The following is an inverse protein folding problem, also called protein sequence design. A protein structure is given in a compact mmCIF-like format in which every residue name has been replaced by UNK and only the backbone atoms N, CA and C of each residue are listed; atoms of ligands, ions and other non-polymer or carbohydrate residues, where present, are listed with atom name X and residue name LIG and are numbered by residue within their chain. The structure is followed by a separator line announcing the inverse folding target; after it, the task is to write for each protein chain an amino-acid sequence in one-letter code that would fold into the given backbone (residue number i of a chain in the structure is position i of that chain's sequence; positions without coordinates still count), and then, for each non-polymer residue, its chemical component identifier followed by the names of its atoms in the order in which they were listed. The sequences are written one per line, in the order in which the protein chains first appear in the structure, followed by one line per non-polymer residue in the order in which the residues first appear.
data_IF_347162628766
#
_entry.id   IF_347162628766
#
_cell.length_a   1.000
_cell.length_b   1.000
_cell.length_c   1.000
_cell.angle_alpha   90.00
_cell.angle_beta   90.00
_cell.angle_gamma   90.00
#
_symmetry.space_group_name_H-M   'P 1'
#
loop_
_entity.id
_entity.type
_entity.pdbx_description
1 polymer ?
#
# COMPACT_ATOMS: atom_id res chain seq x y z
N UNK A 1 -59.20 -0.69 -1.18
CA UNK A 1 -58.96 -0.11 -0.02
C UNK A 1 -57.46 -0.96 0.22
N UNK A 2 -57.01 -1.18 -0.78
CA UNK A 2 -56.21 0.11 -1.25
C UNK A 2 -54.90 0.85 -0.60
N UNK A 3 -53.53 0.78 -0.32
CA UNK A 3 -52.73 1.64 -0.03
C UNK A 3 -51.85 0.62 -0.70
N UNK A 4 -51.27 1.52 -1.79
CA UNK A 4 -49.52 1.29 -2.59
C UNK A 4 -49.26 2.41 -1.70
N UNK A 5 -48.33 1.33 -1.20
CA UNK A 5 -46.96 2.61 -0.72
C UNK A 5 -45.83 2.83 -1.69
N UNK A 6 -46.13 3.63 -2.64
CA UNK A 6 -45.32 4.20 -3.39
C UNK A 6 -44.07 4.28 -3.65
N UNK A 7 -42.57 3.57 -3.62
CA UNK A 7 -41.71 3.29 -3.30
C UNK A 7 -41.19 4.98 -3.92
N UNK A 8 -40.31 5.68 -3.06
CA UNK A 8 -39.89 6.98 -3.74
C UNK A 8 -38.53 6.31 -4.29
N UNK A 9 -38.72 6.42 -6.08
CA UNK A 9 -37.55 6.07 -6.81
C UNK A 9 -36.36 6.92 -6.04
N UNK A 10 -35.41 6.85 -5.57
CA UNK A 10 -34.31 7.76 -5.50
C UNK A 10 -34.11 7.24 -7.04
N UNK A 11 -33.59 8.95 -7.35
CA UNK A 11 -33.32 9.01 -9.07
C UNK A 11 -32.51 9.99 -9.21
N UNK A 12 -30.85 9.72 -8.36
CA UNK A 12 -29.99 10.06 -8.67
C UNK A 12 -28.92 9.39 -8.78
N UNK A 13 -27.85 8.91 -10.27
CA UNK A 13 -26.75 8.95 -10.08
C UNK A 13 -25.90 9.88 -9.48
N UNK A 14 -25.25 9.45 -8.19
CA UNK A 14 -24.52 9.81 -6.77
C UNK A 14 -23.19 9.46 -7.71
N UNK A 15 -22.93 10.14 -8.88
CA UNK A 15 -21.33 10.46 -9.28
C UNK A 15 -20.35 11.59 -8.12
N UNK A 16 -21.09 11.96 -7.80
CA UNK A 16 -20.25 12.80 -6.46
C UNK A 16 -19.42 12.15 -5.77
N UNK A 17 -18.13 11.56 -6.53
CA UNK A 17 -16.88 11.82 -5.42
C UNK A 17 -16.48 13.25 -5.13
N UNK A 18 -16.65 13.68 -3.96
CA UNK A 18 -16.44 14.95 -3.41
C UNK A 18 -15.32 15.42 -3.99
N UNK A 19 -15.30 16.13 -5.30
CA UNK A 19 -14.17 17.05 -5.59
C UNK A 19 -13.92 18.63 -5.36
N UNK A 20 -13.95 18.59 -3.99
CA UNK A 20 -13.58 19.89 -3.69
C UNK A 20 -12.45 19.94 -2.42
N UNK A 21 -11.47 19.83 -3.62
CA UNK A 21 -9.74 21.14 -3.07
C UNK A 21 -9.14 21.29 -4.55
N UNK A 22 -9.08 22.41 -4.96
CA UNK A 22 -8.33 22.95 -5.83
C UNK A 22 -6.86 22.90 -4.95
N UNK A 23 -5.70 22.11 -5.24
CA UNK A 23 -4.67 22.52 -4.32
C UNK A 23 -3.65 23.49 -4.87
N UNK A 24 -3.82 24.78 -4.45
CA UNK A 24 -2.28 25.77 -4.58
C UNK A 24 -0.93 24.83 -4.48
N UNK A 25 -0.13 25.12 -5.53
CA UNK A 25 0.69 24.14 -5.26
C UNK A 25 1.54 25.82 -4.58
N UNK A 26 2.47 25.48 -3.33
CA UNK A 26 3.63 26.13 -2.65
C UNK A 26 4.86 25.95 -3.77
N UNK A 27 5.12 27.15 -4.39
CA UNK A 27 7.07 27.21 -4.75
C UNK A 27 7.68 27.58 -3.72
N UNK A 28 8.43 26.59 -3.32
CA UNK A 28 10.18 27.11 -3.01
C UNK A 28 10.25 25.54 -2.79
N UNK A 29 11.54 25.34 -3.43
CA UNK A 29 12.90 24.45 -3.00
C UNK A 29 14.19 24.42 -3.71
N UNK A 30 14.68 25.77 -4.01
CA UNK A 30 15.84 25.47 -5.11
C UNK A 30 16.78 24.58 -4.22
N UNK A 31 17.55 23.53 -5.28
CA UNK A 31 18.57 22.61 -5.20
C UNK A 31 19.26 22.33 -6.43
N UNK A 32 20.30 22.75 -7.28
CA UNK A 32 20.75 22.55 -8.35
C UNK A 32 21.74 21.36 -8.07
N UNK A 33 22.16 20.20 -8.80
CA UNK A 33 22.57 19.27 -9.23
C UNK A 33 24.24 18.98 -9.72
N UNK A 34 24.67 18.23 -9.16
CA UNK A 34 26.21 18.10 -9.67
C UNK A 34 25.95 16.86 -9.37
N UNK A 35 26.66 15.89 -10.77
CA UNK A 35 26.73 14.18 -10.73
C UNK A 35 27.83 14.34 -10.83
N UNK A 36 28.13 12.56 -10.71
CA UNK A 36 29.66 12.29 -10.79
C UNK A 36 29.05 10.07 -10.73
N UNK A 37 29.24 10.15 -11.87
CA UNK A 37 29.13 8.48 -12.42
C UNK A 37 29.06 7.32 -11.26
N UNK A 38 27.87 5.85 -11.77
CA UNK A 38 27.65 4.91 -11.29
C UNK A 38 28.83 4.00 -11.24
N UNK A 39 29.14 3.00 -10.56
CA UNK A 39 29.57 1.69 -10.22
C UNK A 39 28.70 0.60 -9.10
N UNK A 40 28.23 -0.23 -9.59
CA UNK A 40 27.33 -1.08 -8.54
C UNK A 40 26.14 -1.21 -8.36
N UNK A 41 24.80 -1.79 -8.81
CA UNK A 41 23.57 -1.90 -8.32
C UNK A 41 23.04 -2.02 -7.00
N UNK A 42 23.34 -0.99 -6.29
CA UNK A 42 22.86 -0.65 -4.87
C UNK A 42 22.66 0.43 -4.75
N UNK A 43 21.14 0.66 -4.85
CA UNK A 43 20.91 2.36 -4.46
C UNK A 43 20.64 2.39 -3.33
N UNK A 44 21.71 1.83 -2.50
CA UNK A 44 21.07 3.05 -0.90
C UNK A 44 21.60 4.15 -1.04
N UNK A 45 20.72 4.71 -0.12
CA UNK A 45 20.21 6.33 -0.27
C UNK A 45 21.37 6.50 0.75
N UNK A 46 22.71 7.08 0.06
CA UNK A 46 23.98 6.71 0.59
C UNK A 46 23.92 8.68 0.12
N UNK A 47 23.09 9.66 0.88
CA UNK A 47 23.75 10.91 0.76
C UNK A 47 24.95 11.00 1.39
N UNK A 48 25.99 11.76 0.93
CA UNK A 48 27.55 12.09 1.49
C UNK A 48 27.60 12.85 2.90
N UNK A 49 26.39 12.62 3.89
CA UNK A 49 26.26 13.40 5.03
C UNK A 49 25.79 12.88 5.97
N UNK A 50 25.97 11.81 6.64
CA UNK A 50 25.49 11.14 7.93
C UNK A 50 24.18 10.90 8.37
N UNK A 51 22.83 11.17 7.67
CA UNK A 51 21.97 10.77 8.35
C UNK A 51 21.13 10.59 6.57
N UNK A 52 20.89 9.08 6.70
CA UNK A 52 19.97 8.31 5.69
C UNK A 52 18.88 8.52 6.32
N UNK A 53 18.10 9.65 5.26
CA UNK A 53 17.08 10.50 5.56
C UNK A 53 15.92 8.89 5.38
N UNK A 54 15.02 8.74 6.51
CA UNK A 54 14.27 7.77 6.44
C UNK A 54 13.38 8.33 5.29
N UNK A 55 12.39 7.20 4.63
CA UNK A 55 11.35 7.02 3.86
C UNK A 55 9.72 7.34 4.33
N UNK A 56 9.31 8.30 3.68
CA UNK A 56 8.02 8.88 4.48
C UNK A 56 7.12 7.97 5.01
N UNK A 57 6.97 6.81 4.47
CA UNK A 57 6.39 5.63 5.05
C UNK A 57 7.40 5.58 6.58
N UNK A 58 8.31 5.11 6.98
CA UNK A 58 8.91 5.02 8.06
C UNK A 58 9.04 5.77 8.93
N UNK A 59 9.19 7.25 8.45
CA UNK A 59 9.13 8.49 8.94
C UNK A 59 7.79 8.84 9.78
N UNK A 60 7.03 8.55 9.00
CA UNK A 60 5.38 8.50 9.36
C UNK A 60 5.53 7.90 10.62
N UNK A 61 5.77 6.83 11.05
CA UNK A 61 5.91 5.82 11.60
C UNK A 61 6.86 6.06 13.26
N UNK A 62 7.72 6.71 12.88
CA UNK A 62 8.86 7.00 13.66
C UNK A 62 9.43 6.11 13.69
N UNK A 63 9.89 4.96 12.72
CA UNK A 63 10.55 3.56 12.68
C UNK A 63 12.32 4.24 12.55
N UNK A 64 13.00 3.15 13.73
CA UNK A 64 14.56 3.71 13.53
C UNK A 64 15.39 3.38 12.17
N UNK A 65 14.96 2.73 11.55
CA UNK A 65 15.63 2.31 10.15
C UNK A 65 14.63 2.21 8.77
N UNK A 66 14.79 2.00 7.93
CA UNK A 66 14.45 1.74 6.94
C UNK A 66 14.04 0.33 6.51
N UNK A 67 13.00 -0.39 6.07
CA UNK A 67 12.42 -1.83 5.82
C UNK A 67 13.24 -2.08 4.35
N UNK A 68 13.37 -3.70 4.37
CA UNK A 68 13.91 -4.40 3.02
C UNK A 68 12.80 -3.75 1.88
N UNK A 69 13.38 -3.12 0.79
CA UNK A 69 12.25 -2.54 -0.20
C UNK A 69 12.77 -4.06 -1.38
N UNK A 70 13.71 -4.83 -1.15
CA UNK A 70 13.66 -5.96 -1.96
C UNK A 70 14.19 -7.25 -1.38
N UNK A 71 14.27 -8.44 -2.39
CA UNK A 71 14.42 -9.93 -1.57
C UNK A 71 15.63 -9.60 -1.35
N UNK A 72 16.77 -9.20 -2.28
CA UNK A 72 18.57 -8.86 -2.11
C UNK A 72 18.30 -7.93 -1.00
N UNK A 73 17.47 -7.26 -0.76
CA UNK A 73 18.02 -6.24 1.05
C UNK A 73 17.69 -7.21 2.02
N UNK A 74 16.39 -8.03 1.52
CA UNK A 74 16.04 -9.03 2.86
C UNK A 74 16.74 -9.74 3.36
N UNK A 75 18.05 -10.52 2.44
CA UNK A 75 18.85 -11.66 2.56
C UNK A 75 18.07 -12.80 2.64
N UNK A 76 16.71 -13.08 2.19
CA UNK A 76 15.40 -14.12 3.17
C UNK A 76 15.69 -14.02 4.52
N UNK A 77 16.00 -13.16 5.18
CA UNK A 77 15.83 -12.88 6.89
C UNK A 77 14.93 -12.52 7.06
N UNK A 78 13.85 -13.12 8.58
CA UNK A 78 12.97 -12.89 8.73
C UNK A 78 13.39 -11.44 10.10
N UNK A 79 12.24 -10.37 9.84
CA UNK A 79 12.57 -9.16 10.87
C UNK A 79 11.59 -9.11 11.69
N UNK A 80 12.08 -8.48 12.56
CA UNK A 80 11.52 -8.21 13.67
C UNK A 80 10.91 -6.74 13.58
N UNK A 81 9.20 -6.65 14.07
CA UNK A 81 8.90 -4.83 14.65
C UNK A 81 8.27 -4.72 15.75
N UNK A 82 9.20 -3.91 16.46
CA UNK A 82 8.62 -3.58 17.87
C UNK A 82 7.44 -2.52 17.56
N UNK A 83 6.79 -2.21 18.06
CA UNK A 83 5.64 -1.04 17.72
C UNK A 83 5.49 -0.76 19.47
N UNK A 84 5.84 0.49 19.63
CA UNK A 84 5.10 1.20 20.78
C UNK A 84 3.61 2.52 20.74
N UNK A 85 2.70 1.08 20.99
CA UNK A 85 1.14 1.94 20.62
C UNK A 85 0.74 2.08 22.36
N UNK A 86 0.12 3.36 22.14
CA UNK A 86 -0.84 3.68 23.26
C UNK A 86 -1.98 3.78 23.36
N UNK A 87 -2.90 4.67 22.61
CA UNK A 87 -4.35 4.49 22.23
C UNK A 87 -4.63 4.47 21.41
N UNK A 88 -3.86 4.51 20.33
CA UNK A 88 -4.58 4.00 19.08
C UNK A 88 -3.69 2.79 18.44
N UNK A 89 -4.63 1.67 17.99
CA UNK A 89 -3.88 0.25 17.51
C UNK A 89 -3.01 0.64 16.47
N UNK A 90 -1.75 0.91 16.45
CA UNK A 90 -1.41 1.11 15.29
C UNK A 90 -0.23 -0.67 14.16
N UNK A 91 -0.64 -0.75 15.26
CA UNK A 91 -0.31 -2.36 14.84
C UNK A 91 -1.52 -2.77 13.52
N UNK A 92 -2.14 -2.75 13.70
CA UNK A 92 -3.26 -2.73 12.52
C UNK A 92 -2.68 -2.38 11.16
N UNK A 93 -2.68 -0.71 11.22
CA UNK A 93 -2.37 -0.16 9.64
C UNK A 93 -0.84 -0.63 9.29
N UNK A 94 -0.05 -0.99 10.57
CA UNK A 94 1.36 -1.08 10.01
C UNK A 94 1.73 -2.53 9.52
N UNK A 95 0.57 -3.48 10.36
CA UNK A 95 0.74 -4.75 9.42
C UNK A 95 -0.04 -4.61 8.25
N UNK A 96 -1.13 -4.32 7.66
CA UNK A 96 -1.77 -3.68 6.22
C UNK A 96 -0.68 -3.36 5.15
N UNK A 97 0.25 -2.33 5.61
CA UNK A 97 1.53 -2.31 4.59
C UNK A 97 2.47 -3.08 4.62
N UNK A 98 3.08 -3.82 6.05
CA UNK A 98 4.04 -4.80 5.86
C UNK A 98 3.48 -5.83 4.65
N UNK A 99 2.06 -6.62 5.00
CA UNK A 99 1.87 -7.22 4.23
C UNK A 99 1.46 -7.00 2.99
N UNK A 100 1.46 -5.52 2.12
CA UNK A 100 1.72 -5.03 0.63
C UNK A 100 3.29 -4.94 0.56
N UNK A 101 4.04 -5.01 1.42
CA UNK A 101 5.30 -4.54 1.28
C UNK A 101 6.25 -6.50 1.20
N UNK A 102 5.66 -6.98 1.52
CA UNK A 102 5.63 -8.74 1.76
C UNK A 102 5.20 -9.28 0.18
N UNK A 103 3.94 -9.29 -0.03
CA UNK A 103 3.48 -9.24 -1.60
C UNK A 103 5.15 -8.72 -2.51
N UNK A 104 5.15 -7.82 -2.75
CA UNK A 104 6.15 -6.81 -3.38
C UNK A 104 7.43 -7.74 -3.08
N UNK A 105 8.05 -8.00 -2.34
CA UNK A 105 9.47 -8.69 -1.99
C UNK A 105 9.44 -10.07 -2.69
N UNK A 106 8.39 -11.09 -2.20
CA UNK A 106 8.22 -12.31 -2.16
C UNK A 106 7.41 -12.79 -3.43
N UNK A 107 6.21 -12.25 -4.12
CA UNK A 107 5.26 -12.62 -4.92
C UNK A 107 4.17 -13.21 -4.04
N UNK A 108 4.25 -13.25 -2.66
CA UNK A 108 3.35 -14.72 -2.31
C UNK A 108 2.42 -13.54 -1.28
N UNK A 109 1.42 -14.18 -0.91
CA UNK A 109 0.25 -13.39 0.08
C UNK A 109 0.96 -14.50 1.46
N UNK A 110 0.93 -13.40 2.37
CA UNK A 110 1.17 -13.79 3.67
C UNK A 110 0.25 -14.80 4.38
N UNK A 111 -0.21 -15.06 4.90
CA UNK A 111 -0.46 -15.18 6.35
C UNK A 111 -0.53 -14.86 7.46
N UNK A 112 -1.69 -13.50 7.97
CA UNK A 112 -1.36 -12.70 9.24
C UNK A 112 -2.19 -13.61 10.07
N UNK A 113 -1.39 -13.94 11.32
CA UNK A 113 -1.58 -14.66 13.04
C UNK A 113 -1.59 -13.74 14.07
N UNK A 114 -2.83 -13.46 14.27
CA UNK A 114 -3.35 -12.75 15.34
C UNK A 114 -2.58 -13.71 16.84
N UNK A 115 -1.80 -13.23 17.63
CA UNK A 115 -1.73 -14.17 19.03
C UNK A 115 -1.65 -13.16 19.85
N UNK A 116 -2.75 -13.43 20.88
CA UNK A 116 -3.40 -12.89 21.93
C UNK A 116 -2.93 -13.29 23.35
N UNK A 117 -2.76 -13.21 24.60
CA UNK A 117 -3.02 -14.02 25.61
C UNK A 117 -4.17 -14.45 25.97
N UNK A 118 -4.63 -15.96 26.30
CA UNK A 118 -5.51 -16.31 26.75
C UNK A 118 -6.07 -15.69 27.70
N UNK A 119 -7.74 -15.79 27.98
CA UNK A 119 -8.08 -15.12 29.15
C UNK A 119 -8.45 -16.14 30.19
N UNK A 120 -7.79 -16.58 31.34
CA UNK A 120 -8.54 -17.49 32.06
C UNK A 120 -9.58 -16.99 33.06
N UNK A 121 -10.53 -18.04 33.68
CA UNK A 121 -11.98 -17.34 34.46
C UNK A 121 -11.69 -17.23 35.83
N UNK A 122 -10.56 -16.93 36.19
CA UNK A 122 -10.15 -15.98 36.88
C UNK A 122 -9.77 -14.87 37.00
N UNK A 123 -9.20 -14.10 35.83
CA UNK A 123 -8.76 -13.54 35.41
C UNK A 123 -6.79 -12.73 35.16
N UNK A 124 -6.28 -13.90 35.26
CA UNK A 124 -5.18 -14.16 35.04
C UNK A 124 -4.91 -14.70 33.33
N UNK A 125 -4.44 -14.03 32.72
CA UNK A 125 -3.85 -13.93 30.90
C UNK A 125 -2.62 -14.76 31.43
N UNK A 126 -2.58 -15.80 30.61
CA UNK A 126 -1.30 -16.50 30.47
C UNK A 126 -0.66 -16.33 29.46
N UNK A 127 0.45 -16.98 29.17
CA UNK A 127 1.60 -17.05 27.78
C UNK A 127 0.61 -17.06 26.52
N UNK A 128 1.11 -16.45 25.27
CA UNK A 128 0.51 -16.62 23.92
C UNK A 128 0.66 -18.17 23.77
N UNK A 129 -0.40 -19.07 23.47
CA UNK A 129 -0.35 -20.50 23.29
C UNK A 129 1.18 -20.99 22.56
N UNK A 130 1.32 -19.71 21.34
CA UNK A 130 2.86 -20.52 20.31
C UNK A 130 3.59 -20.32 21.26
N UNK A 131 3.98 -20.03 22.22
CA UNK A 131 5.34 -19.57 22.66
C UNK A 131 5.09 -20.49 23.99
N UNK A 132 4.01 -21.59 24.36
CA UNK A 132 4.28 -22.21 25.34
C UNK A 132 4.94 -23.27 24.45
N UNK A 133 6.06 -24.03 25.75
CA UNK A 133 6.61 -25.07 25.42
C UNK A 133 5.90 -26.38 24.69
N UNK A 134 5.05 -26.65 25.14
CA UNK A 134 3.93 -27.57 25.23
C UNK A 134 3.67 -27.53 23.54
N UNK A 135 3.21 -26.39 23.01
CA UNK A 135 2.64 -26.03 21.86
C UNK A 135 3.49 -26.87 20.58
N UNK A 136 2.09 -27.49 20.18
CA UNK A 136 2.47 -28.35 18.51
C UNK A 136 2.33 -27.39 17.76
N UNK A 137 2.19 -26.17 17.89
CA UNK A 137 1.94 -24.86 16.44
C UNK A 137 3.76 -24.82 16.39
N UNK A 138 4.51 -25.36 16.20
CA UNK A 138 5.82 -24.94 15.99
C UNK A 138 5.84 -23.39 15.06
N UNK A 139 6.26 -22.30 15.87
CA UNK A 139 6.63 -20.57 15.49
C UNK A 139 7.13 -20.46 14.48
N UNK A 140 6.77 -21.28 12.86
CA UNK A 140 7.78 -20.77 11.76
C UNK A 140 7.47 -19.38 10.90
N UNK A 141 8.42 -19.00 10.40
CA UNK A 141 7.96 -17.67 9.75
C UNK A 141 7.98 -17.52 8.11
N UNK A 142 7.91 -19.13 7.83
CA UNK A 142 7.73 -19.62 6.32
C UNK A 142 6.39 -18.77 6.19
N UNK A 143 6.70 -17.42 5.12
CA UNK A 143 5.53 -16.55 4.39
C UNK A 143 4.13 -16.35 5.36
N UNK A 144 4.86 -15.75 6.84
CA UNK A 144 4.01 -15.53 7.50
C UNK A 144 4.32 -14.02 8.17
N UNK A 145 3.51 -13.22 8.73
CA UNK A 145 3.45 -12.32 9.39
C UNK A 145 2.86 -12.85 10.83
N UNK A 146 3.70 -12.79 11.56
CA UNK A 146 2.87 -12.91 13.11
C UNK A 146 2.73 -12.17 14.03
N UNK A 147 1.55 -11.41 15.03
CA UNK A 147 1.24 -10.36 15.21
C UNK A 147 1.75 -10.59 16.95
N UNK A 148 1.89 -10.68 17.89
CA UNK A 148 2.10 -10.71 19.59
C UNK A 148 1.62 -9.40 20.37
N UNK A 149 0.72 -9.49 21.09
CA UNK A 149 0.60 -8.36 21.92
C UNK A 149 1.19 -8.71 23.10
N UNK A 150 2.24 -7.74 23.49
CA UNK A 150 2.59 -7.87 25.12
C UNK A 150 2.38 -6.87 25.85
N UNK A 151 1.13 -5.99 25.30
CA UNK A 151 0.64 -5.07 26.18
C UNK A 151 -0.33 -5.11 27.66
N UNK A 152 -1.05 -6.36 26.77
CA UNK A 152 -2.03 -7.23 27.42
C UNK A 152 -1.63 -7.94 28.71
N UNK A 153 -0.08 -8.64 28.46
CA UNK A 153 0.53 -9.79 29.30
C UNK A 153 0.32 -9.37 30.47
N UNK A 154 0.56 -10.28 31.70
CA UNK A 154 0.83 -10.00 33.02
C UNK A 154 2.21 -9.96 33.01
N UNK A 155 3.27 -10.27 32.19
CA UNK A 155 4.67 -11.04 32.31
C UNK A 155 5.82 -9.90 32.25
N UNK A 156 6.93 -9.49 32.94
CA UNK A 156 7.67 -8.26 32.03
C UNK A 156 8.16 -8.36 30.79
N UNK A 157 7.90 -7.23 30.29
CA UNK A 157 7.68 -7.05 28.60
C UNK A 157 9.29 -7.39 27.99
N UNK A 158 10.29 -7.51 28.86
CA UNK A 158 11.80 -8.53 28.81
C UNK A 158 11.68 -9.93 28.94
N UNK A 159 10.94 -10.28 29.81
CA UNK A 159 10.90 -11.59 30.06
C UNK A 159 10.01 -12.37 28.76
N UNK A 160 8.90 -11.65 28.38
CA UNK A 160 7.92 -12.10 27.38
C UNK A 160 9.15 -11.85 25.84
N UNK A 161 10.04 -10.95 25.75
CA UNK A 161 10.56 -10.96 24.53
C UNK A 161 11.74 -11.98 24.77
N UNK A 162 12.36 -12.56 25.80
CA UNK A 162 13.42 -13.05 26.10
C UNK A 162 13.15 -14.46 25.61
N UNK A 163 11.55 -14.41 25.83
CA UNK A 163 10.91 -16.04 25.37
C UNK A 163 10.67 -16.31 24.06
N UNK A 164 10.07 -14.93 23.50
CA UNK A 164 9.83 -15.02 21.83
C UNK A 164 11.98 -14.85 21.46
N UNK A 165 12.64 -14.59 21.73
CA UNK A 165 14.14 -14.71 21.20
C UNK A 165 14.38 -16.38 21.54
N UNK A 166 13.83 -16.84 22.37
CA UNK A 166 14.60 -18.12 22.66
C UNK A 166 13.89 -18.97 21.19
N UNK A 167 12.53 -18.51 20.85
CA UNK A 167 12.25 -19.28 19.66
C UNK A 167 12.61 -18.71 18.23
N UNK A 168 13.23 -17.26 18.30
CA UNK A 168 13.93 -17.02 17.52
C UNK A 168 15.41 -17.67 17.03
N UNK A 169 15.68 -18.12 17.88
CA UNK A 169 17.36 -18.45 18.22
C UNK A 169 17.37 -20.10 17.52
N UNK A 170 16.07 -20.79 17.33
CA UNK A 170 16.11 -22.11 16.04
C UNK A 170 15.30 -21.26 15.06
N UNK A 171 14.52 -20.19 14.87
CA UNK A 171 13.98 -19.43 13.67
C UNK A 171 14.58 -18.99 12.55
N UNK A 172 15.90 -18.60 12.81
CA UNK A 172 16.68 -18.39 11.80
C UNK A 172 17.16 -18.42 10.40
N UNK A 173 16.71 -19.85 10.40
CA UNK A 173 16.86 -20.99 9.00
C UNK A 173 15.67 -21.24 8.05
N UNK A 174 14.57 -19.98 9.15
CA UNK A 174 13.23 -19.81 8.51
C UNK A 174 13.13 -19.31 7.60
N UNK A 175 12.45 -19.60 6.42
CA UNK A 175 12.49 -18.50 5.18
C UNK A 175 11.83 -17.44 5.08
N UNK A 176 12.23 -16.26 4.64
CA UNK A 176 11.15 -14.67 5.07
C UNK A 176 10.49 -14.96 5.74
N UNK A 177 10.19 -14.02 6.70
CA UNK A 177 8.43 -13.51 7.86
C UNK A 177 8.91 -12.33 8.31
N UNK A 178 7.85 -11.91 8.98
CA UNK A 178 7.61 -11.12 9.94
C UNK A 178 7.11 -11.17 10.94
N UNK A 179 7.47 -10.52 12.26
CA UNK A 179 7.13 -10.85 13.68
C UNK A 179 7.13 -9.37 13.91
N UNK A 180 5.74 -9.01 14.18
CA UNK A 180 4.96 -7.64 14.84
C UNK A 180 4.80 -7.75 16.37
N UNK A 181 5.04 -7.44 17.21
CA UNK A 181 5.18 -7.27 18.57
C UNK A 181 4.98 -5.68 19.02
N UNK A 182 3.57 -5.67 20.14
CA UNK A 182 2.88 -4.17 19.92
C UNK A 182 3.86 -4.36 21.88
N UNK A 183 4.36 -3.31 22.02
CA UNK A 183 4.36 -2.53 23.62
C UNK A 183 3.78 -2.16 23.55
N UNK A 184 3.95 -1.78 25.39
CA UNK A 184 3.80 -0.15 25.95
C UNK A 184 4.57 0.83 25.28
N UNK A 185 4.64 2.13 25.16
CA UNK A 185 5.71 2.83 24.66
C UNK A 185 6.35 3.36 25.47
N UNK A 186 6.44 3.15 27.42
CA UNK A 186 7.62 3.39 27.94
C UNK A 186 8.49 1.94 28.14
N UNK A 187 8.42 0.74 27.75
CA UNK A 187 8.86 -0.78 27.63
C UNK A 187 8.99 -0.96 26.11
N UNK A 188 9.17 -0.16 24.99
CA UNK A 188 9.95 -0.07 23.82
C UNK A 188 11.67 -0.43 23.81
N UNK A 189 12.23 0.05 24.66
CA UNK A 189 13.42 -0.23 24.92
C UNK A 189 14.26 -0.75 25.83
N UNK A 190 13.27 -1.26 26.80
CA UNK A 190 13.21 -2.66 27.26
C UNK A 190 13.27 -4.03 26.45
N UNK A 191 12.05 -3.95 25.43
CA UNK A 191 11.55 -4.91 24.68
C UNK A 191 13.39 -5.12 23.42
N UNK A 192 13.33 -3.64 22.90
CA UNK A 192 14.44 -3.63 22.19
C UNK A 192 15.74 -4.38 22.41
N UNK A 193 15.82 -4.08 23.68
CA UNK A 193 17.46 -4.71 24.51
C UNK A 193 17.30 -5.89 24.42
N UNK A 194 16.12 -6.85 25.18
CA UNK A 194 16.13 -7.93 25.15
C UNK A 194 15.82 -8.77 23.81
N UNK A 195 15.35 -8.23 23.10
CA UNK A 195 15.47 -8.70 21.46
C UNK A 195 17.15 -8.79 21.06
N UNK A 196 18.10 -7.86 21.28
CA UNK A 196 19.06 -7.79 20.61
C UNK A 196 20.04 -9.15 20.48
N UNK A 197 19.96 -9.80 19.88
CA UNK A 197 21.01 -10.83 19.24
C UNK A 197 21.44 -10.90 18.02
N UNK A 198 22.54 -11.64 17.40
CA UNK A 198 23.13 -11.74 16.29
C UNK A 198 22.58 -12.16 15.29
N UNK A 199 21.85 -11.36 13.98
CA UNK A 199 21.22 -11.90 12.81
C UNK A 199 20.23 -11.41 12.67
N UNK A 200 19.02 -11.10 13.92
CA UNK A 200 17.98 -10.68 14.17
C UNK A 200 17.76 -8.95 13.68
N UNK A 201 17.02 -9.00 12.35
CA UNK A 201 16.91 -7.37 12.16
C UNK A 201 15.78 -7.24 13.29
N UNK A 202 16.09 -6.19 14.15
CA UNK A 202 14.95 -5.42 14.88
C UNK A 202 14.87 -4.18 14.68
N UNK A 203 13.41 -3.79 13.88
CA UNK A 203 12.72 -2.32 13.41
C UNK A 203 12.17 -1.90 15.25
N UNK A 204 12.44 -0.67 15.66
CA UNK A 204 11.78 -0.26 16.49
C UNK A 204 10.90 1.03 15.94
N UNK A 205 9.33 0.76 15.98
CA UNK A 205 8.29 2.04 15.57
C UNK A 205 8.20 2.83 17.16
N UNK A 206 7.79 4.01 17.20
CA UNK A 206 7.22 4.81 17.96
C UNK A 206 6.27 5.82 17.54
N UNK A 207 5.34 5.31 16.95
CA UNK A 207 4.29 6.35 16.16
C UNK A 207 3.86 7.52 17.05
N UNK A 208 3.08 8.62 16.29
CA UNK A 208 2.56 9.55 17.10
C UNK A 208 0.96 9.60 17.25
N UNK A 209 0.49 9.27 17.72
CA UNK A 209 -1.47 9.22 17.90
C UNK A 209 -1.80 10.41 16.89
N UNK A 210 -1.01 11.87 17.24
CA UNK A 210 -1.95 12.89 16.73
C UNK A 210 -1.79 12.55 14.51
N UNK A 211 -0.74 11.55 14.10
CA UNK A 211 -0.58 11.56 12.99
C UNK A 211 -1.27 10.25 12.35
N UNK A 212 -2.10 9.59 13.56
CA UNK A 212 -3.02 8.39 13.08
C UNK A 212 -3.63 8.49 12.15
N UNK A 213 -4.80 9.19 12.28
CA UNK A 213 -5.44 9.51 11.05
C UNK A 213 -4.93 9.70 9.88
N UNK A 214 -4.06 10.86 9.86
CA UNK A 214 -3.59 11.13 7.93
C UNK A 214 -2.39 9.81 7.68
N UNK A 215 -2.03 9.07 8.72
CA UNK A 215 -1.34 8.09 8.16
C UNK A 215 -2.34 7.13 7.82
N UNK A 216 -3.37 6.68 8.23
CA UNK A 216 -4.28 5.53 7.84
C UNK A 216 -5.12 6.16 6.74
N UNK A 217 -4.75 7.46 6.26
CA UNK A 217 -5.73 8.18 4.75
C UNK A 217 -4.93 8.14 3.93
N UNK A 218 -3.70 8.39 3.83
CA UNK A 218 -2.89 8.16 3.15
C UNK A 218 -2.52 6.89 2.93
N UNK A 219 -2.51 5.84 3.66
CA UNK A 219 -2.33 4.35 3.00
C UNK A 219 -3.52 3.87 2.61
N UNK A 220 -4.40 4.30 2.75
CA UNK A 220 -6.03 3.59 2.05
C UNK A 220 -6.03 4.84 0.60
N UNK A 221 -5.23 6.05 0.68
CA UNK A 221 -6.12 6.84 -0.34
C UNK A 221 -7.05 7.54 -0.42
N UNK A 222 -7.66 7.75 0.99
CA UNK A 222 -8.82 8.45 1.31
C UNK A 222 -8.94 9.66 2.00
N UNK A 223 -9.78 10.92 2.08
CA UNK A 223 -9.57 12.19 2.21
C UNK A 223 -9.63 12.53 3.64
N UNK A 224 -10.64 11.63 4.34
CA UNK A 224 -10.95 11.74 6.19
C UNK A 224 -11.19 10.53 6.82
N UNK A 225 -11.24 10.32 8.03
CA UNK A 225 -11.22 8.74 8.36
C UNK A 225 -12.22 8.68 9.45
N UNK A 226 -12.98 7.82 10.09
CA UNK A 226 -13.36 6.78 11.01
C UNK A 226 -12.18 6.00 11.25
N UNK A 227 -12.70 4.83 11.98
CA UNK A 227 -11.88 3.94 12.65
C UNK A 227 -11.22 2.89 11.33
N UNK A 228 -9.85 3.02 11.04
CA UNK A 228 -9.59 1.46 10.17
C UNK A 228 -9.75 1.03 9.53
N UNK A 229 -10.17 -0.02 9.81
CA UNK A 229 -11.04 -1.28 9.40
C UNK A 229 -12.85 -0.81 8.76
N UNK A 230 -13.44 0.61 9.21
CA UNK A 230 -14.37 1.13 8.31
C UNK A 230 -13.95 1.59 7.39
N UNK A 231 -13.04 2.37 7.01
CA UNK A 231 -12.25 3.04 6.15
C UNK A 231 -12.31 1.93 4.83
N UNK A 232 -11.23 0.90 5.39
CA UNK A 232 -11.06 -0.52 4.74
C UNK A 232 -11.95 -1.30 4.00
N UNK A 233 -13.02 -1.54 4.99
CA UNK A 233 -14.57 -2.19 4.09
C UNK A 233 -15.21 -0.81 2.87
N UNK A 234 -15.40 0.02 3.43
CA UNK A 234 -15.59 1.50 2.74
C UNK A 234 -14.72 0.91 1.29
N UNK A 235 -13.79 1.46 1.36
CA UNK A 235 -12.69 1.20 0.10
C UNK A 235 -12.87 0.25 -0.38
N UNK A 236 -12.91 -1.18 -0.10
CA UNK A 236 -13.20 -1.99 -0.79
C UNK A 236 -14.69 -2.51 -1.40
N UNK A 237 -15.62 -1.66 -0.45
CA UNK A 237 -17.08 -1.83 -0.96
C UNK A 237 -17.13 -0.84 -1.85
N UNK A 238 -16.73 0.46 -2.13
CA UNK A 238 -16.53 1.20 -3.23
C UNK A 238 -15.67 0.33 -4.44
N UNK A 239 -14.52 -0.20 -4.72
CA UNK A 239 -13.94 -0.58 -5.01
C UNK A 239 -14.33 -1.43 -6.42
N UNK A 240 -15.29 -2.60 -5.33
CA UNK A 240 -16.42 -3.40 -5.80
C UNK A 240 -17.41 -2.68 -6.35
N UNK A 241 -18.12 -1.71 -5.92
CA UNK A 241 -19.53 -1.47 -6.72
C UNK A 241 -18.91 -0.72 -8.47
N UNK A 242 -17.53 -0.01 -8.22
CA UNK A 242 -17.68 1.05 -9.46
C UNK A 242 -16.84 -0.56 -10.02
N UNK A 243 -16.13 -1.53 -9.75
CA UNK A 243 -15.99 -2.55 -10.58
C UNK A 243 -16.77 -3.10 -11.16
N UNK A 244 -17.56 -3.54 -10.70
CA UNK A 244 -19.47 -4.10 -11.08
C UNK A 244 -20.16 -3.03 -11.55
N UNK A 245 -20.20 -2.22 -11.66
CA UNK A 245 -21.05 -0.86 -12.60
C UNK A 245 -20.24 -0.85 -13.65
N UNK A 246 -18.87 -0.71 -13.96
CA UNK A 246 -18.14 0.24 -14.85
C UNK A 246 -17.21 -0.85 -16.03
N UNK A 247 -17.15 -1.56 -15.66
CA UNK A 247 -16.03 -2.77 -15.92
C UNK A 247 -16.57 -3.37 -17.43
N UNK A 248 -17.99 -3.23 -17.56
CA UNK A 248 -18.19 -3.10 -18.88
C UNK A 248 -17.82 -2.10 -20.11
N UNK A 249 -17.47 -0.83 -19.77
CA UNK A 249 -16.60 -0.32 -20.68
C UNK A 249 -14.95 -0.19 -21.01
N UNK A 250 -14.24 -1.18 -19.97
CA UNK A 250 -12.98 -1.56 -19.95
C UNK A 250 -12.74 -2.71 -20.36
N UNK A 251 -12.01 -3.30 -21.11
CA UNK A 251 -11.47 -4.82 -21.85
C UNK A 251 -10.35 -4.95 -20.32
N UNK A 252 -10.99 -6.43 -20.30
CA UNK A 252 -9.54 -7.38 -19.45
C UNK A 252 -8.61 -7.32 -20.03
N UNK A 253 -7.31 -6.90 -19.18
CA UNK A 253 -6.11 -7.56 -20.38
C UNK A 253 -5.98 -9.25 -20.22
N UNK A 254 -5.21 -9.33 -20.93
CA UNK A 254 -5.20 -10.92 -20.95
C UNK A 254 -4.31 -11.89 -19.38
N UNK A 255 -3.52 -10.64 -18.94
CA UNK A 255 -2.37 -11.24 -18.26
C UNK A 255 -2.73 -10.71 -17.12
N UNK A 256 -4.10 -10.41 -16.51
CA UNK A 256 -4.44 -9.87 -14.96
C UNK A 256 -4.33 -10.84 -14.04
N UNK A 257 -2.79 -11.26 -13.81
CA UNK A 257 -2.49 -11.97 -13.25
C UNK A 257 -2.62 -11.69 -11.11
N UNK A 258 -2.78 -10.33 -10.76
CA UNK A 258 -3.32 -9.51 -10.07
C UNK A 258 -4.62 -9.24 -9.58
N UNK A 259 -5.20 -9.84 -9.29
CA UNK A 259 -6.67 -9.87 -8.72
C UNK A 259 -7.16 -8.23 -8.64
N UNK A 260 -5.99 -7.37 -8.27
CA UNK A 260 -6.52 -5.74 -8.13
C UNK A 260 -6.04 -4.84 -9.28
N UNK A 261 -5.31 -5.62 -9.84
CA UNK A 261 -4.76 -4.46 -11.26
C UNK A 261 -6.23 -4.38 -12.49
N UNK A 262 -7.24 -5.18 -12.53
CA UNK A 262 -8.54 -5.04 -12.75
C UNK A 262 -9.26 -3.57 -11.94
N UNK A 263 -9.84 -4.48 -11.07
CA UNK A 263 -10.65 -3.01 -10.54
C UNK A 263 -10.02 -1.73 -10.31
N UNK A 264 -8.28 -1.45 -10.22
CA UNK A 264 -7.74 -0.02 -10.49
C UNK A 264 -8.23 0.36 -11.40
N UNK A 265 -7.79 -0.26 -12.65
CA UNK A 265 -8.16 0.21 -14.31
C UNK A 265 -9.59 0.21 -14.62
N UNK A 266 -10.54 -0.23 -14.19
CA UNK A 266 -11.70 0.29 -14.26
C UNK A 266 -12.10 1.27 -12.96
N UNK A 267 -11.50 2.14 -11.94
CA UNK A 267 -10.96 2.96 -10.86
C UNK A 267 -10.87 4.22 -11.85
N UNK A 268 -9.27 4.02 -12.63
CA UNK A 268 -8.94 4.81 -13.24
C UNK A 268 -9.64 5.13 -14.31
N UNK A 269 -10.86 4.35 -15.36
CA UNK A 269 -11.32 4.71 -16.31
C UNK A 269 -12.36 5.62 -15.80
N UNK A 270 -13.38 5.20 -14.28
CA UNK A 270 -14.33 6.37 -13.85
C UNK A 270 -13.69 7.00 -14.00
N UNK A 271 -12.35 7.92 -12.85
CA UNK A 271 -11.73 8.56 -12.69
C UNK A 271 -11.55 9.82 -13.88
N UNK A 272 -11.48 9.07 -14.86
CA UNK A 272 -11.11 10.32 -16.31
C UNK A 272 -12.30 10.43 -16.73
N UNK A 273 -13.36 9.54 -16.64
CA UNK A 273 -15.28 9.63 -16.66
C UNK A 273 -15.59 11.18 -16.09
N UNK A 274 -15.44 10.94 -14.46
CA UNK A 274 -15.73 12.28 -14.08
C UNK A 274 -15.08 13.29 -14.41
N UNK A 275 -13.95 13.62 -14.56
CA UNK A 275 -12.95 14.48 -14.73
C UNK A 275 -13.60 15.20 -16.27
N UNK A 276 -13.93 14.40 -17.52
CA UNK A 276 -14.43 14.95 -18.13
C UNK A 276 -16.07 15.28 -18.68
N UNK A 277 -16.25 14.92 -17.50
CA UNK A 277 -17.95 15.32 -17.46
C UNK A 277 -17.95 16.83 -16.47
N UNK A 278 -16.87 16.74 -15.51
CA UNK A 278 -16.52 18.07 -14.92
C UNK A 278 -16.17 19.03 -15.46
N UNK A 279 -15.36 19.05 -16.54
CA UNK A 279 -14.45 20.02 -17.56
C UNK A 279 -15.77 20.35 -18.38
N UNK A 280 -16.46 19.38 -19.15
CA UNK A 280 -17.74 19.71 -20.16
C UNK A 280 -19.18 20.01 -19.02
N UNK A 281 -19.41 20.60 -17.69
CA UNK A 281 -20.26 20.85 -17.06
C UNK A 281 -21.15 20.36 -17.68
N UNK A 282 -21.25 18.51 -17.91
CA UNK A 282 -22.34 17.82 -18.26
C UNK A 282 -23.01 16.96 -16.96
N UNK A 283 -24.49 17.15 -17.02
CA UNK A 283 -25.34 16.78 -16.08
C UNK A 283 -25.95 15.40 -16.67
N UNK A 284 -25.48 14.08 -16.13
CA UNK A 284 -26.12 12.70 -16.47
C UNK A 284 -27.51 12.48 -14.78
N UNK A 285 -27.98 12.37 -15.84
CA UNK A 285 -29.74 12.19 -14.72
C UNK A 285 -29.81 10.83 -14.33
N UNK A 286 -29.56 9.85 -16.20
CA UNK A 286 -29.73 8.31 -15.73
C UNK A 286 -28.86 7.29 -16.39
N UNK A 287 -28.96 5.66 -16.33
CA UNK A 287 -27.87 5.32 -17.07
C UNK A 287 -28.09 5.36 -18.58
N UNK A 288 -28.61 5.88 -18.78
CA UNK A 288 -28.55 6.02 -20.90
C UNK A 288 -27.98 6.84 -21.10
N UNK A 289 -28.28 8.51 -20.72
CA UNK A 289 -27.01 9.45 -20.87
C UNK A 289 -25.29 9.47 -20.23
N UNK A 290 -25.90 7.93 -19.43
CA UNK A 290 -24.33 8.09 -18.97
C UNK A 290 -23.55 6.91 -19.96
N UNK A 291 -24.26 6.06 -20.80
CA UNK A 291 -23.78 4.90 -21.66
C UNK A 291 -23.29 6.17 -23.02
N UNK A 292 -24.26 7.07 -23.11
CA UNK A 292 -23.94 7.91 -24.26
C UNK A 292 -22.91 8.86 -24.04
N UNK A 293 -22.74 9.03 -22.94
CA UNK A 293 -21.37 10.22 -22.28
C UNK A 293 -20.26 9.30 -23.08
N UNK A 294 -20.60 8.27 -22.13
CA UNK A 294 -19.09 7.13 -22.42
C UNK A 294 -18.60 6.54 -23.49
N UNK A 295 -19.46 6.46 -24.42
CA UNK A 295 -19.49 6.06 -25.48
C UNK A 295 -19.06 7.04 -26.53
N UNK A 296 -19.33 8.05 -25.94
CA UNK A 296 -18.55 9.34 -26.89
C UNK A 296 -17.35 9.93 -26.39
N UNK A 297 -16.87 9.75 -25.26
CA UNK A 297 -15.64 9.55 -24.68
C UNK A 297 -14.73 8.66 -25.35
N UNK A 298 -15.19 7.17 -25.41
CA UNK A 298 -14.34 6.45 -25.80
C UNK A 298 -13.87 6.46 -26.82
N UNK A 299 -14.86 7.48 -28.38
CA UNK A 299 -14.63 7.25 -29.58
C UNK A 299 -13.53 8.75 -29.73
N UNK A 300 -13.04 9.38 -28.48
CA UNK A 300 -12.49 10.82 -28.93
C UNK A 300 -11.40 10.91 -27.86
N UNK A 301 -11.68 10.77 -26.88
CA UNK A 301 -11.04 11.17 -25.64
C UNK A 301 -10.23 10.44 -24.53
N UNK A 302 -10.54 9.00 -24.54
CA UNK A 302 -10.32 7.60 -23.68
C UNK A 302 -10.09 6.43 -24.61
N UNK A 303 -9.15 5.96 -24.39
CA UNK A 303 -8.76 4.84 -25.60
C UNK A 303 -8.50 3.66 -24.34
N UNK A 304 -9.12 2.30 -24.95
CA UNK A 304 -8.82 1.39 -23.98
C UNK A 304 -7.91 0.41 -24.56
N UNK A 305 -6.70 -0.52 -23.86
CA UNK A 305 -5.62 -1.29 -24.83
C UNK A 305 -5.68 -0.93 -26.26
N UNK A 306 -5.40 0.43 -26.59
CA UNK A 306 -5.34 0.36 -28.11
C UNK A 306 -3.65 0.57 -28.28
N UNK A 307 -3.19 -0.10 -29.18
CA UNK A 307 -2.09 -0.32 -29.74
C UNK A 307 -1.39 1.25 -29.95
N UNK A 308 -0.15 1.16 -30.04
CA UNK A 308 0.78 2.19 -30.38
C UNK A 308 1.86 1.96 -30.93
N UNK A 309 2.85 2.67 -31.74
CA UNK A 309 3.67 1.95 -32.42
C UNK A 309 3.85 1.25 -32.97
N UNK A 310 2.78 0.80 -33.94
CA UNK A 310 2.78 -0.34 -34.75
C UNK A 310 2.37 -1.70 -34.05
N UNK A 311 1.86 -0.94 -32.60
CA UNK A 311 1.11 -2.63 -32.17
C UNK A 311 2.54 -3.07 -31.23
N UNK A 312 3.56 -2.32 -31.02
CA UNK A 312 4.61 -2.37 -29.85
C UNK A 312 4.46 -2.58 -28.52
N UNK A 313 3.58 -1.40 -28.11
CA UNK A 313 3.44 -0.88 -26.70
C UNK A 313 1.42 -1.24 -27.40
N UNK A 314 1.06 -1.29 -25.98
CA UNK A 314 0.17 -1.16 -25.90
C UNK A 314 -0.48 -0.82 -23.88
N UNK A 315 -0.41 0.22 -23.89
CA UNK A 315 -1.21 0.96 -22.99
C UNK A 315 -2.09 0.69 -21.81
N UNK A 316 -2.48 0.93 -20.69
CA UNK A 316 -3.85 0.07 -20.46
C UNK A 316 -4.99 1.07 -20.68
N UNK A 317 -4.80 2.41 -20.87
CA UNK A 317 -5.44 3.29 -20.97
C UNK A 317 -4.81 4.73 -21.73
N UNK A 318 -5.03 5.25 -22.67
CA UNK A 318 -4.51 6.51 -22.92
C UNK A 318 -5.91 7.44 -23.10
N UNK A 319 -6.05 8.49 -22.86
CA UNK A 319 -6.53 9.65 -22.08
C UNK A 319 -5.92 11.24 -23.27
N UNK A 320 -6.95 11.78 -23.89
CA UNK A 320 -6.38 12.74 -24.33
C UNK A 320 -7.88 14.31 -24.25
N UNK A 321 -7.85 14.75 -23.43
CA UNK A 321 -8.85 15.66 -23.20
C UNK A 321 -8.67 16.75 -23.76
N UNK A 322 -7.20 17.48 -24.13
CA UNK A 322 -7.22 19.06 -25.13
C UNK A 322 -6.05 18.00 -26.27
N UNK A 323 -6.25 16.65 -26.74
CA UNK A 323 -5.54 16.59 -28.12
C UNK A 323 -4.11 15.90 -27.37
N UNK A 324 -3.66 16.41 -26.46
CA UNK A 324 -2.31 15.75 -25.69
C UNK A 324 -2.45 14.33 -25.28
N UNK A 325 -1.96 13.25 -25.72
CA UNK A 325 -1.62 11.83 -24.98
C UNK A 325 -1.23 11.33 -23.85
N UNK A 326 -1.93 11.02 -22.68
CA UNK A 326 -1.44 11.00 -21.37
C UNK A 326 -1.90 9.35 -21.78
N UNK A 327 -0.45 8.42 -21.34
CA UNK A 327 -0.56 6.91 -22.08
C UNK A 327 -0.59 6.77 -20.39
N UNK A 328 -1.57 5.69 -19.83
CA UNK A 328 -1.55 5.39 -18.27
C UNK A 328 -1.27 3.74 -18.31
N UNK A 329 -0.87 3.70 -17.28
CA UNK A 329 -0.35 1.77 -17.08
C UNK A 329 -0.71 1.52 -15.72
N UNK A 330 -1.24 1.02 -15.12
CA UNK A 330 -1.85 -0.25 -13.88
C UNK A 330 -1.23 -1.14 -13.25
N UNK A 331 0.00 -0.49 -12.08
CA UNK A 331 0.99 -1.36 -11.94
C UNK A 331 0.49 -2.06 -10.30
N UNK A 332 0.83 -3.06 -10.00
CA UNK A 332 0.76 -3.82 -9.05
C UNK A 332 2.09 -4.01 -8.18
N UNK A 333 3.31 -3.47 -9.10
CA UNK A 333 4.64 -4.15 -8.19
C UNK A 333 5.27 -5.25 -7.57
N UNK A 334 4.32 -6.21 -8.02
CA UNK A 334 4.26 -7.86 -7.97
C UNK A 334 4.45 -8.86 -8.63
N UNK A 335 5.51 -9.59 -8.28
CA UNK A 335 5.99 -10.37 -9.14
C UNK A 335 7.92 -10.45 -9.85
N UNK A 336 8.38 -9.35 -9.84
CA UNK A 336 10.00 -8.86 -10.00
C UNK A 336 10.59 -9.06 -9.03
N UNK A 337 10.01 -9.40 -8.15
CA UNK A 337 11.34 -9.36 -6.76
C UNK A 337 12.01 -8.07 -6.46
N UNK A 338 11.96 -7.36 -7.52
CA UNK A 338 12.46 -6.04 -7.23
C UNK A 338 11.20 -4.84 -7.80
N UNK A 339 10.57 -4.31 -6.84
CA UNK A 339 9.20 -3.64 -7.20
C UNK A 339 9.38 -2.31 -8.14
N UNK A 340 10.47 -1.39 -7.74
CA UNK A 340 11.05 -1.11 -8.60
C UNK A 340 11.64 -0.69 -10.30
N UNK A 341 11.96 -2.18 -10.06
CA UNK A 341 12.42 -2.30 -11.82
C UNK A 341 11.35 -2.64 -12.51
N UNK A 342 10.17 -2.92 -12.17
CA UNK A 342 9.32 -2.96 -12.72
C UNK A 342 8.52 -1.49 -13.55
N UNK A 343 8.17 -0.57 -12.47
CA UNK A 343 8.35 0.37 -12.39
C UNK A 343 9.35 1.04 -14.35
N UNK A 344 10.56 0.78 -13.92
CA UNK A 344 11.79 0.90 -14.95
C UNK A 344 11.28 0.40 -16.30
N UNK A 345 11.00 -0.87 -16.27
CA UNK A 345 10.54 -1.54 -17.24
C UNK A 345 9.18 -1.41 -17.87
N UNK A 346 7.99 -0.31 -16.99
CA UNK A 346 7.38 0.19 -17.44
C UNK A 346 7.43 1.32 -18.52
N UNK A 347 8.58 1.81 -17.69
CA UNK A 347 8.67 3.45 -18.47
C UNK A 347 9.77 2.99 -19.82
N UNK A 348 10.65 2.18 -19.85
CA UNK A 348 11.66 1.48 -21.13
C UNK A 348 10.62 1.75 -22.05
N UNK A 349 9.17 0.65 -21.97
CA UNK A 349 8.36 0.61 -23.13
C UNK A 349 8.08 1.68 -24.01
N UNK A 350 8.16 2.64 -23.36
CA UNK A 350 7.74 4.55 -23.96
C UNK A 350 8.81 4.98 -24.41
N UNK A 351 10.25 4.34 -24.23
CA UNK A 351 11.49 5.03 -24.60
C UNK A 351 11.17 6.03 -25.93
N UNK A 352 11.00 5.31 -27.06
CA UNK A 352 10.36 5.44 -28.48
C UNK A 352 9.32 6.48 -28.89
N UNK A 353 8.44 6.90 -27.83
CA UNK A 353 7.13 7.92 -28.11
C UNK A 353 7.85 9.22 -27.41
N UNK A 354 7.64 9.63 -28.41
CA UNK A 354 8.24 11.46 -28.51
C UNK A 354 7.69 11.83 -27.14
N UNK A 355 7.89 12.59 -26.22
CA UNK A 355 7.34 13.82 -25.53
C UNK A 355 6.38 12.86 -24.72
N UNK A 356 6.33 11.54 -24.90
CA UNK A 356 5.54 10.61 -23.50
C UNK A 356 5.02 11.28 -22.14
N UNK A 357 3.94 11.65 -22.14
CA UNK A 357 3.59 11.92 -20.46
C UNK A 357 2.83 10.64 -19.96
N UNK A 358 3.58 9.94 -19.02
CA UNK A 358 3.30 8.34 -18.66
C UNK A 358 2.43 8.94 -16.99
N UNK A 359 1.28 8.02 -17.07
CA UNK A 359 1.01 7.82 -15.75
C UNK A 359 0.92 7.02 -15.20
N UNK A 360 1.73 6.47 -14.07
CA UNK A 360 1.42 4.99 -13.45
C UNK A 360 0.63 5.08 -12.38
N UNK A 361 -0.30 4.22 -12.54
CA UNK A 361 -1.05 4.23 -11.13
C UNK A 361 -1.15 2.60 -10.37
N UNK A 362 -0.95 3.08 -9.06
CA UNK A 362 0.16 2.01 -7.95
C UNK A 362 -1.89 2.08 -6.58
N UNK A 363 -1.46 0.95 -6.02
CA UNK A 363 -2.05 0.90 -5.02
C UNK A 363 -2.27 2.33 -3.94
N UNK A 364 -2.14 3.03 -3.66
CA UNK A 364 -2.50 4.40 -2.49
C UNK A 364 -0.83 3.66 -1.07
N UNK A 365 -1.09 2.27 -0.76
CA UNK A 365 -0.17 1.72 0.36
C UNK A 365 1.13 1.79 -0.80
N UNK A 366 1.34 1.07 -1.76
CA UNK A 366 2.28 0.75 -2.41
C UNK A 366 3.18 2.26 -2.93
N UNK A 367 2.14 2.99 -3.11
CA UNK A 367 2.66 4.46 -3.33
C UNK A 367 3.43 5.18 -2.55
N UNK A 368 3.20 5.08 -0.97
CA UNK A 368 3.41 5.25 0.09
C UNK A 368 4.95 4.69 0.73
N UNK A 369 5.01 3.01 0.36
CA UNK A 369 5.64 2.56 1.05
C UNK A 369 7.14 2.87 -0.34
N UNK A 370 7.11 3.31 -1.58
CA UNK A 370 8.05 3.22 -2.06
C UNK A 370 7.97 5.27 -2.77
N UNK A 371 7.61 6.33 -1.98
CA UNK A 371 6.91 7.39 -2.69
C UNK A 371 8.28 8.05 -3.06
N UNK A 372 9.48 7.84 -2.28
CA UNK A 372 10.89 8.59 -2.39
C UNK A 372 11.23 8.20 -3.75
N UNK A 373 11.83 6.81 -3.68
CA UNK A 373 12.48 5.99 -5.05
C UNK A 373 11.33 6.04 -6.51
N UNK A 374 9.76 6.42 -6.02
CA UNK A 374 9.03 7.15 -7.19
C UNK A 374 9.14 8.07 -7.97
N UNK A 375 9.56 9.21 -6.40
CA UNK A 375 10.07 10.59 -7.05
C UNK A 375 11.45 10.80 -7.88
N UNK A 376 12.35 10.14 -7.34
CA UNK A 376 13.58 10.03 -8.33
C UNK A 376 13.53 9.97 -9.73
N UNK A 377 12.32 8.46 -9.70
CA UNK A 377 12.32 8.39 -10.94
C UNK A 377 11.25 9.09 -12.17
N UNK A 378 10.66 9.93 -11.36
CA UNK A 378 10.27 11.73 -11.94
C UNK A 378 11.76 12.17 -12.54
N UNK A 379 11.22 12.08 -13.78
CA UNK A 379 12.60 12.36 -15.35
C UNK A 379 10.85 13.20 -16.15
N UNK A 380 11.46 14.49 -16.55
CA UNK A 380 10.31 15.06 -17.51
C UNK A 380 11.52 13.64 -18.47
N UNK A 381 10.33 13.09 -19.13
CA UNK A 381 10.72 12.47 -20.63
C UNK A 381 10.90 12.96 -21.81
#
# INVERSE_FOLDING_TARGET
MDKTKTESFVSSFDLELESKTLLKQSSDLDTELVTTNIESGIEILASSEERTQLPIFEEFINCDKRFPRSFSESLNSPFVVLIGEDKHEWHIPIIYALKELFCEITDKHPRVTFREPELFEEGIEEIVDSLDLHSLDQFTFEYKIEFLDARKMYLAVDEFVKMVRGRLESGFLQQFGVLVIAVKPKDLEKAKNALKFEGLRVYTCLPDNVKYETFCSKILGVSSLDKFFANLRKYERYLNYTHRRFSIFVKRGADATNRLQYPLKVTTFVYLVNDLRNRRKKIINNFEELCEFVNEILEKEIKVETPILEGRVIPDLIYSPEGEEIYMEIETLIGTFEPLKKIDETIEKYKDVPNATIWIVLKPVSAMIHYEELKERKKDL
#
